data_IF_870895084601
#
_entry.id   IF_870895084601
#
_cell.length_a   1.000
_cell.length_b   1.000
_cell.length_c   1.000
_cell.angle_alpha   90.00
_cell.angle_beta   90.00
_cell.angle_gamma   90.00
#
_symmetry.space_group_name_H-M   'P 1'
#
loop_
_entity.id
_entity.type
_entity.pdbx_description
1 polymer ?
#
# COMPACT_ATOMS: atom_id res chain seq x y z
N UNK A 1 21.17 -11.52 -6.56
CA UNK A 1 20.49 -10.21 -6.89
C UNK A 1 18.79 -10.66 -6.66
N UNK A 2 18.35 -10.19 -5.60
CA UNK A 2 17.14 -10.20 -5.60
C UNK A 2 16.05 -9.56 -6.17
N UNK A 3 16.11 -10.03 -7.61
CA UNK A 3 14.33 -9.69 -8.92
C UNK A 3 13.73 -8.96 -7.94
N UNK A 4 13.19 -7.97 -7.07
CA UNK A 4 12.39 -7.95 -6.66
C UNK A 4 11.23 -6.94 -7.52
N UNK A 5 10.16 -7.37 -7.48
CA UNK A 5 9.30 -6.98 -8.71
C UNK A 5 8.02 -6.01 -7.91
N UNK A 6 7.34 -5.24 -8.79
CA UNK A 6 6.48 -4.23 -8.61
C UNK A 6 5.27 -4.90 -7.47
N UNK A 7 4.84 -6.40 -8.34
CA UNK A 7 4.03 -6.83 -7.64
C UNK A 7 4.31 -7.56 -6.46
N UNK A 8 5.63 -7.82 -6.02
CA UNK A 8 5.70 -8.38 -4.98
C UNK A 8 5.92 -6.98 -3.75
N UNK A 9 6.45 -5.84 -3.87
CA UNK A 9 6.27 -4.87 -3.34
C UNK A 9 4.70 -4.56 -3.04
N UNK A 10 4.05 -4.45 -3.75
CA UNK A 10 2.36 -4.54 -3.38
C UNK A 10 1.96 -5.69 -2.77
N UNK A 11 2.50 -6.87 -3.16
CA UNK A 11 2.12 -8.26 -2.12
C UNK A 11 2.35 -7.97 -0.80
N UNK A 12 3.77 -7.33 -0.61
CA UNK A 12 3.76 -7.07 1.20
C UNK A 12 3.34 -5.60 1.83
N UNK A 13 3.10 -5.00 0.76
CA UNK A 13 2.20 -3.53 1.62
C UNK A 13 0.70 -3.82 1.75
N UNK A 14 0.59 -4.50 1.18
CA UNK A 14 -1.06 -5.42 1.48
C UNK A 14 -1.08 -6.12 3.24
N UNK A 15 0.19 -6.74 2.66
CA UNK A 15 0.33 -7.74 4.18
C UNK A 15 0.61 -6.86 5.36
N UNK A 16 1.73 -5.99 5.47
CA UNK A 16 1.79 -4.84 6.29
C UNK A 16 0.73 -4.41 6.79
N UNK A 17 -0.20 -3.56 5.70
CA UNK A 17 -1.47 -3.19 6.08
C UNK A 17 -2.77 -4.32 6.36
N UNK A 18 -2.58 -5.34 6.26
CA UNK A 18 -3.32 -6.34 7.46
C UNK A 18 -3.00 -6.75 8.47
N UNK A 19 -1.64 -7.11 8.74
CA UNK A 19 -1.21 -7.32 10.50
C UNK A 19 -1.56 -6.69 11.40
N UNK A 20 -2.18 -6.78 12.24
CA UNK A 20 -2.55 -6.13 13.63
C UNK A 20 -1.26 -5.89 13.91
N UNK A 21 -1.24 -4.13 14.48
CA UNK A 21 -0.21 -3.54 14.90
C UNK A 21 0.98 -3.41 13.92
N UNK A 22 0.92 -3.32 13.21
CA UNK A 22 2.25 -3.16 12.22
C UNK A 22 3.14 -1.62 12.90
N UNK A 23 4.35 -1.86 13.61
CA UNK A 23 5.25 -0.45 13.69
C UNK A 23 5.72 0.02 12.41
N UNK A 24 6.77 0.79 12.92
CA UNK A 24 7.97 1.59 11.53
C UNK A 24 8.81 0.31 11.73
N UNK A 25 9.51 0.48 12.68
CA UNK A 25 10.29 -0.98 12.82
C UNK A 25 10.23 -1.96 11.58
N UNK A 26 9.21 -2.54 11.82
CA UNK A 26 8.62 -3.77 11.06
C UNK A 26 8.38 -3.22 9.92
N UNK A 27 7.85 -1.93 8.79
CA UNK A 27 7.92 -1.84 7.92
C UNK A 27 9.17 -1.51 7.28
N UNK A 28 10.15 -0.88 7.98
CA UNK A 28 11.67 -0.69 7.47
C UNK A 28 11.98 -1.90 7.58
N UNK A 29 11.80 -2.84 8.24
CA UNK A 29 12.61 -4.70 7.79
C UNK A 29 11.88 -4.95 7.01
N UNK A 30 10.60 -4.89 6.78
CA UNK A 30 10.13 -5.67 5.52
C UNK A 30 10.49 -5.33 4.24
N UNK A 31 10.49 -3.97 4.21
CA UNK A 31 10.91 -3.45 3.08
C UNK A 31 11.88 -3.58 2.83
N UNK A 32 13.08 -3.46 3.91
CA UNK A 32 14.32 -3.31 3.18
C UNK A 32 14.48 -3.93 1.90
N UNK A 33 14.76 -5.19 1.78
CA UNK A 33 14.48 -5.54 0.41
C UNK A 33 14.35 -5.33 -0.75
N UNK A 34 13.59 -4.19 -1.09
CA UNK A 34 12.57 -3.48 -2.01
C UNK A 34 13.50 -2.10 -2.31
N UNK A 35 14.37 -1.64 -0.82
CA UNK A 35 14.83 -0.10 -0.92
C UNK A 35 16.35 0.20 -1.50
N UNK A 36 15.93 0.96 -2.07
CA UNK A 36 17.58 1.87 -1.92
C UNK A 36 18.04 3.16 -0.82
N UNK A 37 16.76 3.47 -0.18
CA UNK A 37 17.14 4.31 0.56
C UNK A 37 15.64 4.83 1.99
N UNK A 38 15.88 4.89 3.07
CA UNK A 38 14.57 4.94 4.07
C UNK A 38 14.62 6.23 4.83
N UNK A 39 14.29 6.94 5.14
CA UNK A 39 14.13 8.01 5.33
C UNK A 39 12.79 8.58 6.52
N UNK A 40 13.50 8.81 7.79
CA UNK A 40 11.85 9.02 8.49
C UNK A 40 12.14 10.66 8.33
N UNK A 41 10.57 11.13 8.33
CA UNK A 41 10.32 12.28 8.53
C UNK A 41 9.67 12.89 9.71
N UNK A 42 10.09 13.77 10.02
CA UNK A 42 9.43 14.99 11.55
C UNK A 42 8.24 14.33 11.43
N UNK A 43 7.79 13.94 12.51
CA UNK A 43 6.52 14.13 13.52
C UNK A 43 5.59 14.93 12.74
N UNK A 44 4.17 14.78 12.51
CA UNK A 44 3.28 16.08 12.17
C UNK A 44 1.91 15.78 12.55
N UNK A 45 1.23 16.66 13.29
CA UNK A 45 -0.13 16.60 13.97
C UNK A 45 -0.25 15.22 14.32
N UNK A 46 0.93 14.84 15.66
CA UNK A 46 0.34 13.77 16.15
C UNK A 46 0.55 12.33 15.37
N UNK A 47 1.25 12.25 14.00
CA UNK A 47 1.85 11.13 13.06
C UNK A 47 2.75 11.15 12.48
N UNK A 48 3.22 10.23 12.75
CA UNK A 48 5.02 9.73 12.47
C UNK A 48 4.86 9.16 10.71
N UNK A 49 5.68 9.50 10.03
CA UNK A 49 5.74 9.46 8.64
C UNK A 49 7.70 8.74 8.26
N UNK A 50 7.10 7.40 7.24
CA UNK A 50 8.22 6.81 6.90
C UNK A 50 8.22 7.12 5.40
N UNK A 51 9.54 7.62 4.92
CA UNK A 51 9.87 7.25 3.53
C UNK A 51 10.75 6.84 3.25
N UNK A 52 9.90 5.60 1.72
CA UNK A 52 10.84 4.05 1.30
C UNK A 52 10.94 4.26 -0.30
N UNK A 53 12.42 4.68 -0.55
CA UNK A 53 12.61 5.03 -1.65
C UNK A 53 13.20 3.56 -2.91
N UNK A 54 12.72 3.65 -3.62
CA UNK A 54 13.81 3.07 -5.14
C UNK A 54 13.39 3.13 -6.10
N UNK A 55 14.25 2.98 -7.47
CA UNK A 55 14.11 3.33 -8.73
C UNK A 55 12.41 3.60 -9.14
N UNK A 56 12.10 2.86 -9.33
CA UNK A 56 10.58 2.59 -9.54
C UNK A 56 9.27 2.99 -8.67
N UNK A 57 9.41 3.22 -7.38
CA UNK A 57 8.57 3.89 -6.49
C UNK A 57 9.35 4.60 -5.28
N UNK A 58 7.94 5.56 -5.47
CA UNK A 58 8.11 5.69 -3.36
C UNK A 58 7.18 5.89 -2.39
N UNK A 59 7.58 5.25 -1.13
CA UNK A 59 6.25 4.64 -0.66
C UNK A 59 6.12 5.64 0.84
N UNK A 60 5.32 6.09 0.76
CA UNK A 60 5.15 7.29 1.99
C UNK A 60 4.04 6.08 3.16
N UNK A 61 4.79 5.72 4.38
CA UNK A 61 3.59 4.93 5.32
C UNK A 61 3.55 5.75 5.89
N UNK A 62 2.32 6.03 6.84
CA UNK A 62 1.76 6.81 7.97
C UNK A 62 1.40 6.06 8.82
N UNK A 63 1.97 6.41 10.44
CA UNK A 63 1.65 5.73 11.41
C UNK A 63 0.60 6.62 12.24
N UNK A 64 -0.58 6.29 13.29
CA UNK A 64 -1.54 6.91 13.71
C UNK A 64 -1.91 6.19 15.21
N UNK A 65 -1.86 7.03 15.51
CA UNK A 65 -2.75 6.73 16.95
C UNK A 65 -1.68 6.49 18.22
N UNK A 66 -1.67 6.28 19.65
CA UNK A 66 -1.14 5.91 20.94
C UNK A 66 -0.01 5.11 20.58
N UNK A 67 -0.08 4.00 19.61
CA UNK A 67 0.38 2.96 19.35
C UNK A 67 1.52 2.98 18.41
N UNK A 68 1.65 4.45 17.73
CA UNK A 68 1.88 4.55 16.27
C UNK A 68 1.73 3.18 14.78
N UNK A 69 1.12 3.22 15.26
CA UNK A 69 0.04 1.49 14.28
C UNK A 69 0.22 1.94 12.41
N UNK A 70 0.72 1.50 11.43
CA UNK A 70 0.79 1.38 10.45
C UNK A 70 -1.00 1.72 9.88
N UNK A 71 -1.67 3.12 9.21
CA UNK A 71 -2.58 3.30 9.11
C UNK A 71 -3.26 3.54 7.38
N UNK A 72 -1.70 4.02 6.59
CA UNK A 72 -2.07 4.39 5.44
C UNK A 72 -0.37 4.14 4.92
N UNK A 73 -0.68 3.88 3.29
CA UNK A 73 0.29 3.83 2.79
C UNK A 73 -0.13 4.43 1.07
N UNK A 74 0.85 5.73 1.12
CA UNK A 74 0.84 6.31 -0.67
C UNK A 74 2.35 5.67 -0.96
N UNK A 75 1.96 4.60 -1.90
CA UNK A 75 2.81 4.79 -3.18
C UNK A 75 2.74 5.12 -4.49
N UNK A 76 3.65 5.84 -4.64
CA UNK A 76 4.05 6.85 -6.19
C UNK A 76 5.06 5.39 -6.93
N UNK A 77 4.41 5.67 -8.22
CA UNK A 77 4.86 4.29 -9.00
C UNK A 77 5.19 5.37 -11.04
N UNK A 78 6.60 4.36 -10.94
CA UNK A 78 6.57 4.71 -12.71
C UNK A 78 5.59 4.10 -13.19
N UNK A 79 4.85 4.66 -14.77
CA UNK A 79 3.65 3.87 -15.58
C UNK A 79 4.02 2.50 -15.71
N UNK A 80 5.00 2.03 -15.54
CA UNK A 80 5.28 0.61 -15.83
C UNK A 80 5.48 -0.02 -14.84
N UNK A 81 5.59 0.07 -13.78
CA UNK A 81 5.43 -0.50 -12.36
C UNK A 81 3.64 -0.24 -11.75
N UNK A 82 3.10 0.84 -12.42
CA UNK A 82 1.51 0.75 -12.16
C UNK A 82 1.00 0.22 -12.67
N UNK A 83 1.33 0.18 -14.15
CA UNK A 83 0.39 -1.24 -14.89
C UNK A 83 0.60 -2.47 -14.32
N UNK A 84 1.67 -3.23 -14.44
CA UNK A 84 1.81 -4.08 -13.97
C UNK A 84 1.03 -4.41 -12.49
N UNK A 85 1.28 -3.53 -11.28
CA UNK A 85 0.30 -3.66 -10.30
C UNK A 85 -0.74 -3.61 -9.95
N UNK A 86 -1.48 -2.96 -11.31
CA UNK A 86 -2.87 -2.75 -11.62
C UNK A 86 -2.89 -3.62 -12.38
N UNK A 87 -2.63 -4.34 -13.32
CA UNK A 87 -2.42 -5.76 -13.49
C UNK A 87 -3.03 -6.86 -12.71
N UNK A 88 -2.19 -6.98 -11.60
CA UNK A 88 -2.03 -8.01 -10.81
C UNK A 88 -3.08 -7.94 -9.98
N UNK A 89 -3.45 -6.38 -9.65
CA UNK A 89 -4.78 -6.10 -8.67
C UNK A 89 -6.14 -6.43 -9.12
N UNK A 90 -6.09 -6.78 -9.80
CA UNK A 90 -7.74 -6.75 -11.25
C UNK A 90 -7.40 -8.82 -10.91
N UNK A 91 -6.30 -9.44 -10.91
CA UNK A 91 -6.63 -10.97 -11.22
C UNK A 91 -6.55 -11.29 -9.64
N UNK A 92 -6.87 -10.44 -8.56
CA UNK A 92 -6.84 -10.89 -7.31
C UNK A 92 -8.06 -11.68 -7.52
N UNK A 93 -8.05 -13.05 -6.60
CA UNK A 93 -9.55 -13.07 -6.43
C UNK A 93 -10.34 -13.01 -5.52
N UNK A 94 -11.81 -13.14 -5.84
CA UNK A 94 -12.96 -12.58 -4.83
C UNK A 94 -12.97 -13.32 -3.95
N UNK A 95 -12.52 -14.60 -3.80
CA UNK A 95 -13.00 -15.81 -2.89
C UNK A 95 -11.75 -16.35 -2.09
N UNK A 96 -10.57 -15.63 -1.73
CA UNK A 96 -9.98 -16.45 -0.44
C UNK A 96 -9.24 -15.61 0.49
N UNK A 97 -9.52 -14.07 0.02
CA UNK A 97 -9.16 -12.92 0.73
C UNK A 97 -9.81 -11.75 1.00
N UNK A 98 -11.09 -11.79 0.10
CA UNK A 98 -12.55 -11.28 0.00
C UNK A 98 -11.90 -9.77 -0.60
N UNK A 99 -10.60 -9.77 -1.90
CA UNK A 99 -10.37 -8.59 -2.59
C UNK A 99 -11.45 -8.53 -3.36
N UNK A 100 -12.19 -7.28 -3.32
CA UNK A 100 -12.81 -7.25 -4.86
C UNK A 100 -12.54 -5.89 -5.38
N UNK A 101 -12.40 -6.26 -6.46
CA UNK A 101 -12.10 -5.24 -7.57
C UNK A 101 -13.46 -4.26 -8.09
N UNK A 102 -13.15 -2.99 -7.97
CA UNK A 102 -14.36 -2.15 -7.94
C UNK A 102 -14.17 -1.25 -9.02
N UNK A 103 -14.59 -0.68 -10.03
CA UNK A 103 -14.33 0.25 -11.41
C UNK A 103 -15.00 -0.32 -12.36
N UNK A 104 -16.04 -0.39 -12.47
CA UNK A 104 -16.82 -0.20 -13.51
C UNK A 104 -17.98 0.85 -14.35
N UNK A 105 -17.82 1.92 -13.67
CA UNK A 105 -18.74 2.77 -13.51
C UNK A 105 -18.45 4.62 -13.72
N UNK A 106 -18.70 4.91 -14.48
CA UNK A 106 -18.12 6.41 -14.97
C UNK A 106 -18.01 7.49 -14.03
N UNK A 107 -16.97 8.01 -13.14
CA UNK A 107 -16.81 8.71 -12.27
C UNK A 107 -16.39 7.97 -10.97
N UNK A 108 -16.42 6.53 -10.62
CA UNK A 108 -15.75 6.17 -9.78
C UNK A 108 -14.37 5.47 -9.78
N UNK A 109 -13.40 6.02 -9.30
CA UNK A 109 -12.23 6.30 -9.02
C UNK A 109 -11.84 4.11 -8.98
N UNK A 110 -11.06 3.59 -10.02
CA UNK A 110 -10.80 2.40 -9.76
C UNK A 110 -10.24 2.30 -8.01
N UNK A 111 -10.77 0.96 -7.70
CA UNK A 111 -10.24 1.09 -6.33
C UNK A 111 -10.16 -1.00 -5.90
N UNK A 112 -9.36 -1.36 -5.21
CA UNK A 112 -9.19 -2.86 -4.47
C UNK A 112 -9.85 -2.72 -3.16
N UNK A 113 -11.18 -3.17 -3.10
CA UNK A 113 -11.45 -3.36 -1.48
C UNK A 113 -10.77 -4.68 -1.04
N UNK A 114 -10.10 -4.88 0.08
CA UNK A 114 -9.74 -6.14 0.65
C UNK A 114 -10.24 -6.33 2.02
N UNK A 115 -10.86 -7.80 2.43
CA UNK A 115 -11.58 -8.25 3.56
C UNK A 115 -11.07 -8.11 4.45
N UNK A 116 -10.92 -7.64 5.88
CA UNK A 116 -10.34 -7.93 7.10
C UNK A 116 -9.22 -9.32 7.23
N UNK A 117 -8.57 -9.08 7.70
CA UNK A 117 -7.74 -10.76 7.66
C UNK A 117 -8.47 -11.62 9.16
N UNK A 118 -8.41 -12.75 9.30
CA UNK A 118 -8.77 -13.54 10.01
C UNK A 118 -8.52 -13.18 11.48
N UNK A 119 -9.47 -12.60 12.84
CA UNK A 119 -8.71 -12.17 13.85
C UNK A 119 -8.76 -10.29 13.64
N UNK A 120 -8.57 -9.72 12.00
CA UNK A 120 -8.71 -8.52 11.96
C UNK A 120 -10.23 -7.86 11.86
N UNK A 121 -10.55 -6.75 12.68
CA UNK A 121 -12.26 -6.53 12.23
C UNK A 121 -11.57 -5.17 11.25
N UNK A 122 -10.39 -4.77 10.75
CA UNK A 122 -10.22 -3.66 9.69
C UNK A 122 -10.08 -4.14 8.24
N UNK A 123 -10.78 -3.79 7.65
CA UNK A 123 -10.39 -4.49 6.29
C UNK A 123 -9.58 -3.38 5.10
N UNK A 124 -9.22 -3.09 3.84
CA UNK A 124 -8.40 -2.42 3.33
C UNK A 124 -9.30 -2.05 2.15
N UNK A 125 -8.12 -1.00 1.45
CA UNK A 125 -8.91 -0.46 0.50
C UNK A 125 -7.61 0.25 -0.03
N UNK A 126 -7.67 -0.07 -1.63
CA UNK A 126 -6.20 0.83 -2.22
C UNK A 126 -7.09 1.22 -3.83
N UNK A 127 -6.61 2.55 -3.59
CA UNK A 127 -7.41 3.70 -4.93
C UNK A 127 -6.19 3.56 -5.56
N UNK A 128 -6.67 3.22 -7.01
CA UNK A 128 -5.39 3.49 -8.27
C UNK A 128 -5.89 4.93 -8.80
N UNK A 129 -4.80 5.68 -8.60
CA UNK A 129 -4.85 7.24 -9.06
C UNK A 129 -3.57 7.35 -10.01
N UNK A 130 -4.37 7.16 -11.67
CA UNK A 130 -3.40 7.08 -12.46
C UNK A 130 -4.18 7.94 -14.11
N UNK A 131 -4.73 9.33 -13.41
CA UNK A 131 -5.36 9.98 -14.57
C UNK A 131 -4.19 11.07 -15.26
N UNK A 132 -3.02 11.24 -14.12
CA UNK A 132 -2.32 11.80 -15.39
C UNK A 132 -1.04 11.13 -15.43
N UNK A 133 -0.54 11.35 -17.23
CA UNK A 133 0.20 10.47 -17.73
C UNK A 133 1.96 9.69 -16.81
N UNK A 134 2.53 11.37 -15.66
CA UNK A 134 3.31 11.12 -15.15
C UNK A 134 3.67 10.48 -14.20
N UNK A 135 2.08 10.87 -13.45
CA UNK A 135 2.30 10.72 -11.80
C UNK A 135 0.86 9.44 -11.88
N UNK A 136 1.35 8.57 -11.60
CA UNK A 136 0.88 7.02 -11.24
C UNK A 136 0.54 7.06 -9.58
N UNK A 137 -0.23 6.87 -8.44
CA UNK A 137 -0.47 6.68 -7.47
C UNK A 137 -0.95 5.56 -6.68
N UNK A 138 -0.55 5.00 -5.86
CA UNK A 138 -1.57 4.07 -5.55
C UNK A 138 -1.68 4.16 -3.89
N UNK A 139 -3.07 4.42 -3.38
CA UNK A 139 -3.14 5.08 -1.99
C UNK A 139 -3.77 3.91 -1.17
N UNK A 140 -3.33 2.89 -0.06
CA UNK A 140 -3.61 2.04 0.71
C UNK A 140 -4.16 2.81 1.83
N UNK A 141 -5.70 1.95 2.44
CA UNK A 141 -5.44 2.71 3.65
C UNK A 141 -6.48 1.68 4.57
N UNK A 142 -5.96 1.20 5.70
CA UNK A 142 -6.80 0.77 6.62
C UNK A 142 -8.34 1.00 6.86
N UNK A 143 -9.58 0.43 6.66
CA UNK A 143 -10.69 0.97 6.54
C UNK A 143 -11.05 0.42 8.47
N UNK A 144 -11.20 1.51 9.27
CA UNK A 144 -12.13 1.17 10.57
C UNK A 144 -13.50 1.27 10.22
N UNK A 145 -14.09 -0.11 10.56
CA UNK A 145 -15.64 -0.22 10.49
C UNK A 145 -15.98 0.43 11.61
#
# INVERSE_FOLDING_TARGET
MTNTSPTQLFQELLALLRATRTTEATVRQRLRPFTTRTRPIPSRLGRTYLLVEAPFFRVTATFEGPAQELYQVILRLTPAAYAEIKAYARTLPATEDGARWRGRWLGMLPRLDVAPAVGSEAGLRAYFLGLFPQRKIVVLTRQAR
#
